data_IF_328063078704
#
_entry.id   IF_328063078704
#
_cell.length_a   1.000
_cell.length_b   1.000
_cell.length_c   1.000
_cell.angle_alpha   90.00
_cell.angle_beta   90.00
_cell.angle_gamma   90.00
#
_symmetry.space_group_name_H-M   'P 1'
#
loop_
_entity.id
_entity.type
_entity.pdbx_description
1 polymer ?
#
# COMPACT_ATOMS: atom_id res chain seq x y z
N UNK A 1 34.55 -0.10 -2.51
CA UNK A 1 33.58 1.40 -1.68
C UNK A 1 32.11 0.57 -1.07
N UNK A 2 31.43 -0.40 -1.78
CA UNK A 2 30.86 -1.23 -1.38
C UNK A 2 30.89 -2.06 -0.07
N UNK A 3 32.05 -2.46 -0.18
CA UNK A 3 32.18 -3.69 1.16
C UNK A 3 32.53 -3.27 2.54
N UNK A 4 33.37 -1.88 2.30
CA UNK A 4 33.29 -1.05 3.28
C UNK A 4 32.08 -0.20 4.03
N UNK A 5 31.40 -0.11 3.14
CA UNK A 5 29.75 0.32 3.26
C UNK A 5 28.80 -0.69 4.02
N UNK A 6 29.11 -2.14 3.27
CA UNK A 6 28.70 -3.06 4.28
C UNK A 6 28.93 -3.39 5.30
N UNK A 7 30.62 -3.19 5.79
CA UNK A 7 30.91 -3.32 7.06
C UNK A 7 30.64 -2.47 8.16
N UNK A 8 30.19 -1.03 7.31
CA UNK A 8 29.85 -0.08 8.51
C UNK A 8 28.04 -0.06 8.75
N UNK A 9 27.44 -0.36 7.72
CA UNK A 9 25.89 -0.94 7.77
C UNK A 9 25.98 -2.19 8.87
N UNK A 10 26.66 -2.99 8.90
CA UNK A 10 26.76 -4.11 9.95
C UNK A 10 27.07 -3.64 11.29
N UNK A 11 28.08 -3.17 11.39
CA UNK A 11 28.53 -2.47 12.52
C UNK A 11 27.70 -1.62 13.39
N UNK A 12 27.04 -0.40 12.37
CA UNK A 12 25.93 0.68 12.59
C UNK A 12 24.89 -0.13 13.09
N UNK A 13 24.43 -1.44 13.02
CA UNK A 13 23.31 -1.90 13.63
C UNK A 13 23.39 -2.33 15.20
N UNK A 14 24.82 -3.59 14.56
CA UNK A 14 25.10 -4.52 15.88
C UNK A 14 25.45 -3.99 17.01
N UNK A 15 26.38 -2.63 16.75
CA UNK A 15 27.52 -2.25 18.10
C UNK A 15 26.65 -0.75 18.58
N UNK A 16 26.19 -0.50 17.88
CA UNK A 16 25.78 1.15 18.08
C UNK A 16 23.80 1.27 18.10
N UNK A 17 23.36 0.29 18.01
CA UNK A 17 21.33 0.24 18.17
C UNK A 17 21.16 1.29 17.15
N UNK A 18 21.88 1.65 16.17
CA UNK A 18 20.92 2.40 15.11
C UNK A 18 20.34 1.55 14.54
N UNK A 19 19.04 2.75 13.51
CA UNK A 19 18.79 1.82 12.41
C UNK A 19 19.44 2.44 11.51
N UNK A 20 19.48 1.87 9.81
CA UNK A 20 20.50 2.95 8.87
C UNK A 20 19.09 2.88 7.67
N UNK A 21 19.00 4.16 7.15
CA UNK A 21 18.31 4.74 6.29
C UNK A 21 19.32 5.06 4.78
N UNK A 22 18.57 4.28 3.81
CA UNK A 22 19.46 4.59 2.07
C UNK A 22 19.07 5.25 1.71
N UNK A 23 19.58 6.83 0.81
CA UNK A 23 18.80 7.66 0.35
C UNK A 23 19.94 7.37 -1.09
N UNK A 24 19.35 8.36 -2.11
CA UNK A 24 20.12 8.32 -3.16
C UNK A 24 19.62 7.94 -4.73
N UNK A 25 20.17 8.12 -5.48
CA UNK A 25 19.40 7.92 -6.94
C UNK A 25 19.95 6.82 -7.33
N UNK A 26 18.73 5.99 -8.07
CA UNK A 26 19.08 4.24 -8.32
C UNK A 26 17.80 3.17 -7.47
N UNK A 27 18.56 2.09 -8.31
CA UNK A 27 17.50 1.19 -7.46
C UNK A 27 18.78 0.55 -6.24
N UNK A 28 18.28 0.45 -5.02
CA UNK A 28 19.26 0.03 -3.67
C UNK A 28 18.62 -1.47 -3.82
N UNK A 29 18.26 -2.66 -4.24
CA UNK A 29 17.86 -3.58 -4.04
C UNK A 29 19.05 -4.31 -4.41
N UNK A 30 20.22 -4.50 -5.19
CA UNK A 30 21.14 -5.01 -5.55
C UNK A 30 22.24 -4.85 -4.61
N UNK A 31 22.10 -3.86 -4.08
CA UNK A 31 23.05 -3.49 -2.78
C UNK A 31 22.99 -4.31 -1.46
N UNK A 32 21.45 -4.16 -0.88
CA UNK A 32 20.78 -5.09 0.03
C UNK A 32 20.63 -6.14 -0.36
N UNK A 33 20.37 -7.02 -1.50
CA UNK A 33 20.76 -8.41 -1.44
C UNK A 33 22.09 -8.70 -1.80
N UNK A 34 23.57 -7.72 -1.86
CA UNK A 34 24.96 -8.10 -1.88
C UNK A 34 24.80 -7.80 -0.21
N UNK A 35 24.35 -6.73 0.90
CA UNK A 35 24.72 -7.11 2.09
C UNK A 35 23.88 -8.39 2.16
N UNK A 36 22.73 -8.95 2.35
CA UNK A 36 22.12 -10.22 2.77
C UNK A 36 23.23 -11.33 2.84
N UNK A 37 23.71 -11.79 1.39
CA UNK A 37 24.08 -12.53 1.40
C UNK A 37 25.52 -12.88 1.90
N UNK A 38 25.99 -10.94 1.86
CA UNK A 38 27.52 -11.37 2.60
C UNK A 38 27.49 -10.73 4.10
N UNK A 39 26.75 -10.23 4.40
CA UNK A 39 26.58 -9.95 5.83
C UNK A 39 25.60 -10.75 6.91
N UNK A 40 24.65 -10.98 5.96
CA UNK A 40 23.17 -11.12 7.19
C UNK A 40 23.39 -13.44 6.72
N UNK A 41 24.07 -13.93 6.39
CA UNK A 41 23.92 -15.56 6.05
C UNK A 41 23.56 -16.02 7.21
N UNK A 42 24.29 -15.85 8.29
CA UNK A 42 24.58 -16.82 9.92
C UNK A 42 23.49 -15.66 10.43
N UNK A 43 22.53 -14.58 10.31
CA UNK A 43 21.62 -13.73 10.95
C UNK A 43 20.21 -14.12 10.68
N UNK A 44 19.05 -13.93 11.57
CA UNK A 44 17.73 -14.07 11.41
C UNK A 44 17.15 -12.72 10.87
N UNK A 45 16.78 -12.76 9.41
CA UNK A 45 16.70 -11.21 8.78
C UNK A 45 15.49 -11.64 7.16
N UNK A 46 14.54 -10.83 7.56
CA UNK A 46 13.45 -10.56 7.12
C UNK A 46 13.28 -9.31 6.28
N UNK A 47 13.35 -9.86 4.84
CA UNK A 47 12.90 -8.65 3.36
C UNK A 47 11.76 -8.60 3.25
N UNK A 48 11.50 -6.84 3.10
CA UNK A 48 9.80 -6.27 2.95
C UNK A 48 9.68 -6.07 1.87
N UNK A 49 9.14 -5.89 0.84
CA UNK A 49 9.15 -4.92 -0.31
C UNK A 49 7.81 -4.15 -0.30
N UNK A 50 8.19 -2.83 0.00
CA UNK A 50 7.65 -1.60 0.07
C UNK A 50 6.30 -1.12 -1.48
N UNK A 51 7.32 -2.13 -2.86
CA UNK A 51 6.61 -1.95 -3.67
C UNK A 51 5.34 -2.31 -4.02
N UNK A 52 5.08 -3.46 -3.49
CA UNK A 52 4.27 -4.73 -3.46
C UNK A 52 2.71 -4.25 -3.03
N UNK A 53 1.63 -4.31 -3.71
CA UNK A 53 0.62 -3.69 -3.31
C UNK A 53 -0.39 -4.64 -2.19
N UNK A 54 -0.11 -5.99 -2.06
CA UNK A 54 -0.74 -6.58 -0.84
C UNK A 54 0.37 -6.85 0.09
N UNK A 55 1.08 -5.90 0.04
CA UNK A 55 2.07 -6.36 1.98
C UNK A 55 1.38 -5.72 2.82
N UNK A 56 0.80 -6.02 3.46
CA UNK A 56 0.25 -5.55 5.01
C UNK A 56 1.14 -5.98 5.92
N UNK A 57 1.22 -4.83 6.97
CA UNK A 57 1.69 -5.11 8.51
C UNK A 57 1.38 -6.37 9.04
N UNK A 58 0.12 -6.89 9.03
CA UNK A 58 -0.19 -7.99 9.36
C UNK A 58 0.33 -9.00 9.00
N UNK A 59 0.22 -9.68 7.74
CA UNK A 59 1.52 -10.26 7.31
C UNK A 59 2.96 -10.39 7.57
N UNK A 60 3.39 -9.13 7.74
CA UNK A 60 4.69 -8.73 8.35
C UNK A 60 5.10 -9.93 10.05
N UNK A 61 4.09 -9.48 11.05
CA UNK A 61 4.05 -9.25 12.09
C UNK A 61 3.85 -11.06 12.12
N UNK A 62 2.83 -11.46 11.76
CA UNK A 62 2.60 -13.05 11.33
C UNK A 62 3.66 -13.70 11.24
N UNK A 63 4.94 -13.37 9.73
CA UNK A 63 5.60 -13.72 9.43
C UNK A 63 7.07 -13.74 10.66
N UNK A 64 7.23 -12.86 11.48
CA UNK A 64 7.89 -12.79 12.79
C UNK A 64 7.87 -13.95 13.58
N UNK A 65 6.07 -13.86 13.95
CA UNK A 65 5.84 -14.47 15.29
C UNK A 65 5.71 -16.17 14.63
N UNK A 66 5.54 -16.69 13.41
CA UNK A 66 5.45 -17.56 13.08
C UNK A 66 7.17 -18.27 12.67
N UNK A 67 7.60 -17.81 11.80
CA UNK A 67 8.62 -18.36 11.26
C UNK A 67 9.90 -18.25 12.41
N UNK A 68 10.29 -16.51 13.09
CA UNK A 68 11.52 -16.66 13.82
C UNK A 68 10.93 -16.29 15.13
N UNK A 69 10.06 -16.33 15.90
CA UNK A 69 9.65 -16.38 17.50
C UNK A 69 8.83 -17.89 17.51
N UNK A 70 8.66 -18.86 16.44
CA UNK A 70 7.71 -20.23 16.36
C UNK A 70 6.32 -19.62 17.85
N UNK A 71 5.88 -18.73 17.64
CA UNK A 71 4.47 -18.53 18.49
C UNK A 71 3.06 -18.53 17.66
N UNK A 72 2.33 -18.81 18.71
CA UNK A 72 0.96 -18.91 18.43
C UNK A 72 0.54 -17.44 18.19
N UNK A 73 0.19 -17.29 16.92
CA UNK A 73 -0.33 -15.55 16.29
C UNK A 73 -1.32 -15.40 16.77
N UNK A 74 -1.27 -14.14 17.36
CA UNK A 74 -2.84 -13.14 18.14
C UNK A 74 -3.70 -12.93 17.00
N UNK A 75 -5.06 -13.05 17.09
CA UNK A 75 -6.00 -12.83 16.14
C UNK A 75 -6.19 -11.00 15.57
N UNK A 76 -5.76 -9.96 17.02
CA UNK A 76 -5.41 -8.79 16.76
C UNK A 76 -4.03 -8.39 16.63
N UNK A 77 -4.26 -7.49 15.54
CA UNK A 77 -2.92 -6.88 15.23
C UNK A 77 -1.93 -6.03 16.06
N UNK A 78 -2.76 -5.44 17.59
CA UNK A 78 -1.90 -5.20 18.46
C UNK A 78 -1.52 -5.95 19.66
N UNK A 79 -2.40 -7.18 19.74
CA UNK A 79 -1.57 -7.90 20.60
C UNK A 79 -0.65 -8.77 19.82
N UNK A 80 -0.21 -9.04 18.81
CA UNK A 80 0.96 -9.29 17.92
C UNK A 80 2.03 -8.51 17.81
N UNK A 81 1.53 -6.85 17.79
CA UNK A 81 3.24 -6.36 18.40
C UNK A 81 3.31 -6.52 20.07
N UNK A 82 2.54 -6.17 20.70
CA UNK A 82 2.76 -6.67 21.84
C UNK A 82 3.02 -8.17 22.55
N UNK A 83 3.05 -9.01 21.81
CA UNK A 83 3.74 -9.88 21.80
C UNK A 83 5.65 -10.12 21.27
N UNK A 84 5.21 -9.43 20.05
CA UNK A 84 7.30 -8.87 19.45
C UNK A 84 7.23 -8.45 21.11
N UNK A 85 7.03 -7.51 21.15
CA UNK A 85 7.83 -6.87 22.41
C UNK A 85 8.16 -7.51 23.41
N UNK A 86 7.01 -7.81 23.76
CA UNK A 86 7.64 -9.02 24.89
C UNK A 86 8.64 -10.15 24.75
N UNK A 87 8.61 -10.12 23.79
CA UNK A 87 9.61 -11.83 23.48
C UNK A 87 11.07 -11.03 23.30
N UNK A 88 11.14 -9.89 22.12
CA UNK A 88 12.21 -9.24 22.32
C UNK A 88 12.50 -8.10 23.27
N UNK A 89 11.76 -8.30 23.99
CA UNK A 89 12.13 -7.62 25.77
C UNK A 89 12.67 -8.38 26.60
N UNK A 90 13.31 -9.53 26.38
CA UNK A 90 14.01 -10.54 27.59
C UNK A 90 15.30 -10.73 26.98
N UNK A 91 16.13 -10.12 27.96
CA UNK A 91 17.85 -10.46 27.70
C UNK A 91 18.03 -11.70 27.21
N UNK A 92 18.41 -11.53 26.02
CA UNK A 92 19.37 -12.64 25.29
C UNK A 92 18.16 -13.14 24.05
N UNK A 93 17.55 -12.26 23.77
CA UNK A 93 16.60 -12.27 22.54
C UNK A 93 17.80 -12.57 21.16
N UNK A 94 16.68 -13.53 19.82
CA UNK A 94 17.42 -13.30 18.91
C UNK A 94 17.53 -11.86 18.09
N UNK A 95 18.88 -11.89 17.16
CA UNK A 95 18.68 -10.22 16.77
C UNK A 95 17.98 -10.66 15.26
N UNK A 96 17.16 -9.87 14.93
CA UNK A 96 16.37 -9.86 13.52
C UNK A 96 17.02 -8.63 13.21
N UNK A 97 17.18 -9.10 11.46
CA UNK A 97 17.40 -7.97 10.76
C UNK A 97 16.49 -7.45 9.88
N UNK A 98 15.48 -6.18 9.62
CA UNK A 98 14.19 -5.97 9.16
C UNK A 98 14.88 -5.32 7.53
N UNK A 99 15.27 -5.84 6.80
CA UNK A 99 15.53 -5.03 5.49
C UNK A 99 14.29 -4.82 5.02
N UNK A 100 13.95 -3.08 4.80
CA UNK A 100 12.84 -2.75 4.11
C UNK A 100 13.51 -2.06 2.86
N UNK A 101 12.75 -2.54 1.30
CA UNK A 101 12.70 -1.85 0.26
C UNK A 101 11.82 -1.05 0.34
N UNK A 102 11.91 0.40 -0.08
CA UNK A 102 10.25 1.51 -0.29
C UNK A 102 10.17 1.80 1.18
N UNK A 103 10.37 2.15 1.93
CA UNK A 103 9.93 2.48 3.75
C UNK A 103 8.47 3.80 3.17
N UNK A 104 9.05 3.82 1.88
CA UNK A 104 8.01 5.28 1.32
C UNK A 104 7.00 4.11 0.05
N UNK A 105 6.93 2.84 0.45
CA UNK A 105 6.03 2.42 -0.46
C UNK A 105 4.19 3.21 0.16
N UNK A 106 3.66 2.95 -0.88
CA UNK A 106 2.14 3.62 -0.80
C UNK A 106 1.46 2.89 -0.13
N UNK A 107 1.65 1.78 0.42
CA UNK A 107 0.98 0.57 1.51
C UNK A 107 1.54 1.05 2.79
N UNK A 108 2.85 1.13 3.08
CA UNK A 108 3.35 1.64 3.77
C UNK A 108 3.39 2.99 4.55
N UNK A 109 3.11 3.92 4.00
CA UNK A 109 2.82 5.23 3.94
C UNK A 109 1.86 5.60 4.96
N UNK A 110 1.14 5.14 5.49
CA UNK A 110 -0.21 4.36 6.69
C UNK A 110 0.88 5.17 7.72
N UNK A 111 -0.12 6.11 8.52
CA UNK A 111 0.37 6.82 9.98
C UNK A 111 0.44 5.50 10.77
N UNK A 112 -0.81 4.62 10.61
CA UNK A 112 -0.78 3.71 11.75
C UNK A 112 0.82 2.40 11.38
N UNK A 113 1.20 2.76 10.45
CA UNK A 113 1.94 1.52 9.70
C UNK A 113 3.19 1.94 10.30
N UNK A 114 3.68 3.16 9.99
CA UNK A 114 4.78 3.74 10.25
C UNK A 114 5.16 4.18 12.12
N UNK A 115 4.14 4.18 12.84
CA UNK A 115 3.72 4.10 13.89
C UNK A 115 4.40 1.94 14.84
N UNK A 116 4.10 1.69 14.14
CA UNK A 116 4.44 0.04 14.23
C UNK A 116 5.59 -0.05 14.12
N UNK A 117 5.95 0.34 12.86
CA UNK A 117 7.72 0.30 12.62
C UNK A 117 8.66 1.45 13.67
N UNK A 118 8.13 2.27 13.74
CA UNK A 118 9.18 3.22 14.84
C UNK A 118 9.08 2.30 16.64
N UNK A 119 7.81 1.80 16.92
CA UNK A 119 7.88 0.68 17.94
C UNK A 119 8.96 -0.56 17.77
N UNK A 120 8.80 -1.15 16.64
CA UNK A 120 9.48 -2.29 16.83
C UNK A 120 11.15 -1.48 16.53
N UNK A 121 11.44 -0.37 16.30
CA UNK A 121 12.91 -0.26 15.74
C UNK A 121 13.13 0.34 17.43
N UNK A 122 12.76 0.68 18.49
CA UNK A 122 13.17 0.96 19.38
C UNK A 122 13.73 -0.17 20.13
N UNK A 123 13.29 -1.33 19.93
CA UNK A 123 14.00 -2.86 20.19
C UNK A 123 15.18 -3.25 20.27
N UNK A 124 15.98 -3.38 21.41
CA UNK A 124 17.40 -3.58 20.90
C UNK A 124 17.56 -4.68 20.47
N UNK A 125 16.67 -5.58 20.00
CA UNK A 125 16.56 -7.13 19.19
C UNK A 125 16.46 -6.91 18.03
N UNK A 126 15.66 -5.61 17.05
CA UNK A 126 15.14 -5.52 16.54
C UNK A 126 16.52 -4.29 14.80
N UNK A 127 17.39 -4.92 14.18
CA UNK A 127 17.74 -3.75 13.12
C UNK A 127 16.95 -3.54 12.22
N UNK A 128 16.96 -2.44 11.78
CA UNK A 128 15.85 -1.77 10.50
C UNK A 128 17.01 -1.28 9.97
N UNK A 129 17.32 -1.80 8.14
CA UNK A 129 18.02 -1.00 7.69
C UNK A 129 16.60 -0.95 6.24
N UNK A 130 16.44 0.51 6.28
CA UNK A 130 15.64 1.11 4.84
C UNK A 130 16.26 1.48 4.51
N UNK A 131 15.44 1.58 2.65
CA UNK A 131 15.66 2.35 1.34
C UNK A 131 14.33 3.41 1.59
N UNK A 132 15.26 4.67 0.87
CA UNK A 132 13.76 5.82 0.30
C UNK A 132 14.36 5.94 -1.00
N UNK A 133 13.02 6.51 -1.90
CA UNK A 133 13.32 6.45 -3.49
C UNK A 133 12.59 8.10 -3.72
N UNK A 134 11.18 8.11 -2.84
CA UNK A 134 10.21 9.55 -2.62
C UNK A 134 11.07 10.39 -2.00
N UNK A 135 11.18 11.56 -2.61
CA UNK A 135 11.84 13.18 -2.31
C UNK A 135 11.00 13.53 -1.36
N UNK A 136 9.52 13.48 -0.87
CA UNK A 136 9.46 13.78 -0.03
C UNK A 136 8.63 12.75 1.42
N UNK A 137 10.11 11.39 1.61
CA UNK A 137 9.63 10.55 2.07
C UNK A 137 10.20 11.10 3.76
N UNK A 138 10.53 11.96 4.25
CA UNK A 138 11.04 12.13 5.63
C UNK A 138 9.99 12.75 6.23
N UNK A 139 8.64 13.57 5.52
CA UNK A 139 7.23 14.05 5.72
C UNK A 139 6.95 13.04 6.56
N UNK A 140 6.87 11.73 5.81
CA UNK A 140 6.11 10.69 6.73
C UNK A 140 6.18 10.40 8.05
N UNK A 141 7.63 11.42 9.14
CA UNK A 141 8.22 10.66 10.45
C UNK A 141 8.06 12.59 10.82
N UNK A 142 7.07 12.27 11.78
CA UNK A 142 7.22 13.49 13.08
C UNK A 142 8.43 13.42 13.50
N UNK A 143 8.16 14.06 14.67
CA UNK A 143 9.71 14.51 15.55
C UNK A 143 9.17 13.23 16.73
N UNK A 144 8.51 12.27 16.84
CA UNK A 144 8.48 11.53 17.55
C UNK A 144 8.84 10.27 17.09
N UNK A 145 8.56 10.08 15.73
CA UNK A 145 8.98 8.77 15.29
C UNK A 145 10.51 8.95 14.57
N UNK A 146 11.03 10.04 13.98
CA UNK A 146 12.40 10.15 13.91
C UNK A 146 13.19 9.94 15.16
N UNK A 147 13.04 10.20 16.33
CA UNK A 147 13.84 10.09 17.63
C UNK A 147 13.37 8.66 17.92
N UNK A 148 12.27 7.85 17.42
CA UNK A 148 12.19 6.33 17.78
C UNK A 148 12.91 5.42 16.74
N UNK A 149 12.93 5.89 15.68
CA UNK A 149 13.86 5.39 14.68
C UNK A 149 15.43 5.41 14.63
N UNK A 150 15.88 6.60 14.77
CA UNK A 150 17.28 6.62 15.56
C UNK A 150 17.72 6.29 14.11
N UNK A 151 17.51 7.12 13.02
CA UNK A 151 17.94 6.71 11.30
C UNK A 151 19.19 7.54 11.48
N UNK A 152 20.49 6.60 11.13
CA UNK A 152 21.88 7.07 10.22
C UNK A 152 21.73 7.27 8.78
N UNK A 153 21.35 8.06 7.92
CA UNK A 153 21.15 8.47 6.69
C UNK A 153 22.75 8.68 6.08
N UNK A 154 22.35 7.40 5.10
CA UNK A 154 23.74 7.10 4.08
C UNK A 154 23.18 7.84 2.93
N UNK A 155 24.19 8.82 2.07
CA UNK A 155 23.84 8.91 0.84
C UNK A 155 24.60 7.79 -0.21
N UNK A 156 23.38 6.98 -0.71
CA UNK A 156 23.87 5.76 -1.95
C UNK A 156 23.32 5.73 -3.41
N UNK A 157 24.07 6.83 -4.18
CA UNK A 157 23.26 7.20 -5.44
C UNK A 157 24.18 6.00 -5.96
N UNK A 158 23.22 4.28 -6.65
CA UNK A 158 23.57 3.16 -7.76
C UNK A 158 23.43 3.70 -8.98
N UNK A 159 22.61 4.86 -9.28
CA UNK A 159 22.03 5.35 -10.46
C UNK A 159 22.18 3.82 -11.69
N UNK A 160 21.34 2.80 -10.94
CA UNK A 160 20.80 1.45 -11.47
C UNK A 160 18.84 1.53 -11.50
N UNK A 161 18.64 1.38 -12.44
CA UNK A 161 17.32 1.09 -13.41
C UNK A 161 16.50 0.61 -12.15
N UNK A 162 15.16 1.20 -12.31
CA UNK A 162 13.75 0.68 -11.10
C UNK A 162 13.26 0.14 -11.27
N UNK A 163 13.85 -1.29 -12.21
CA UNK A 163 12.85 -2.28 -12.92
C UNK A 163 11.90 -2.75 -12.35
N UNK A 164 12.03 -3.32 -11.05
CA UNK A 164 11.13 -4.06 -9.79
C UNK A 164 10.27 -3.14 -9.32
N UNK A 165 10.82 -1.46 -8.48
CA UNK A 165 10.24 -0.62 -7.69
C UNK A 165 9.03 -0.52 -8.91
N UNK A 166 8.91 -0.17 -10.25
CA UNK A 166 8.13 0.82 -11.06
C UNK A 166 6.97 -0.29 -11.43
N UNK A 167 7.64 -1.99 -11.61
CA UNK A 167 6.90 -3.01 -12.27
C UNK A 167 5.29 -2.70 -11.77
N UNK A 168 5.32 -2.42 -10.60
CA UNK A 168 4.03 -2.55 -9.97
C UNK A 168 3.35 -0.99 -9.90
N UNK A 169 4.04 0.05 -10.63
CA UNK A 169 3.62 1.64 -10.72
C UNK A 169 2.99 1.82 -11.85
N UNK A 170 1.44 2.34 -12.78
CA UNK A 170 1.41 2.54 -13.35
C UNK A 170 2.21 3.49 -14.23
N UNK A 171 2.59 3.10 -14.93
CA UNK A 171 3.36 4.21 -16.39
C UNK A 171 1.97 4.20 -17.10
N UNK A 172 1.68 5.16 -17.85
CA UNK A 172 0.79 6.00 -18.89
C UNK A 172 0.82 4.97 -20.19
N UNK A 173 1.79 4.12 -20.39
CA UNK A 173 2.40 3.44 -21.63
C UNK A 173 2.20 1.75 -21.59
N UNK A 174 2.07 1.51 -20.32
CA UNK A 174 2.00 0.12 -20.34
C UNK A 174 0.43 -0.15 -20.23
N UNK A 175 -0.32 -0.90 -21.08
CA UNK A 175 -1.68 -1.52 -20.35
C UNK A 175 -1.72 -2.88 -19.83
N UNK A 176 -1.52 -3.02 -18.76
CA UNK A 176 -2.03 -4.47 -18.26
C UNK A 176 -2.91 -4.26 -16.94
N UNK A 177 -3.47 -5.30 -17.14
CA UNK A 177 -4.85 -6.27 -16.16
C UNK A 177 -4.91 -5.69 -14.89
N UNK A 178 -6.52 -5.69 -14.36
CA UNK A 178 -7.14 -6.32 -13.53
C UNK A 178 -7.22 -5.79 -11.84
N UNK A 179 -6.04 -6.05 -11.18
CA UNK A 179 -5.53 -5.69 -9.83
C UNK A 179 -5.19 -4.10 -9.57
N UNK A 180 -4.22 -3.91 -10.47
CA UNK A 180 -3.73 -2.37 -10.60
C UNK A 180 -5.02 -1.41 -10.55
N UNK A 181 -6.16 -1.56 -10.75
CA UNK A 181 -7.06 -0.58 -10.69
C UNK A 181 -7.62 0.30 -9.51
N UNK A 182 -7.38 -0.36 -8.17
CA UNK A 182 -7.75 0.21 -6.83
C UNK A 182 -6.75 1.66 -5.99
N UNK A 183 -5.48 1.26 -6.82
CA UNK A 183 -4.95 2.55 -6.26
C UNK A 183 -5.22 3.62 -7.08
N UNK A 184 -5.11 3.31 -8.69
CA UNK A 184 -5.65 4.68 -9.36
C UNK A 184 -6.83 5.00 -9.43
N UNK A 185 -8.08 4.02 -9.37
CA UNK A 185 -9.35 4.34 -8.98
C UNK A 185 -9.77 5.34 -7.89
N UNK A 186 -9.22 4.96 -6.57
CA UNK A 186 -8.51 6.44 -5.58
C UNK A 186 -8.13 6.93 -6.07
N UNK A 187 -7.17 7.21 -7.08
CA UNK A 187 -6.66 8.48 -7.40
C UNK A 187 -7.84 9.45 -8.08
N UNK A 188 -8.11 9.05 -9.20
CA UNK A 188 -8.90 9.48 -9.73
C UNK A 188 -10.32 10.04 -9.00
N UNK A 189 -10.93 8.93 -8.29
CA UNK A 189 -12.19 8.94 -7.44
C UNK A 189 -11.79 10.74 -6.57
N UNK A 190 -10.62 10.62 -5.87
CA UNK A 190 -9.94 11.90 -5.07
C UNK A 190 -9.93 13.18 -6.17
N UNK A 191 -9.85 13.00 -7.51
CA UNK A 191 -9.84 14.13 -8.15
C UNK A 191 -11.62 14.53 -8.58
N UNK A 192 -12.08 13.55 -8.34
CA UNK A 192 -13.76 13.89 -8.06
C UNK A 192 -14.63 14.90 -7.26
N UNK A 193 -15.34 15.35 -7.68
CA UNK A 193 -16.57 16.24 -6.89
C UNK A 193 -16.89 15.12 -5.57
N UNK A 194 -17.27 15.75 -4.68
CA UNK A 194 -18.12 14.81 -3.44
C UNK A 194 -19.36 14.30 -4.04
N UNK A 195 -20.04 14.94 -4.62
CA UNK A 195 -20.92 14.51 -5.64
C UNK A 195 -20.50 13.61 -6.66
N UNK A 196 -19.94 13.40 -7.55
CA UNK A 196 -19.56 12.72 -8.42
C UNK A 196 -19.09 11.17 -7.60
N UNK A 197 -18.33 11.39 -6.54
CA UNK A 197 -17.68 10.48 -5.66
C UNK A 197 -19.47 9.25 -5.03
N UNK A 198 -20.17 10.46 -4.75
CA UNK A 198 -21.38 10.00 -4.53
C UNK A 198 -21.91 8.62 -5.38
N UNK A 199 -21.97 9.81 -6.35
CA UNK A 199 -22.73 8.71 -7.93
C UNK A 199 -22.50 7.50 -8.05
N UNK A 200 -21.18 7.48 -8.04
CA UNK A 200 -20.04 6.33 -8.15
C UNK A 200 -20.17 5.21 -7.38
N UNK A 201 -20.77 6.02 -5.83
CA UNK A 201 -20.92 5.14 -4.87
C UNK A 201 -21.96 4.26 -4.88
N UNK A 202 -23.23 5.02 -5.17
CA UNK A 202 -24.21 4.43 -5.46
C UNK A 202 -24.23 3.33 -6.70
N UNK A 203 -23.90 3.63 -7.97
CA UNK A 203 -23.40 2.88 -8.83
C UNK A 203 -22.74 1.46 -8.64
N UNK A 204 -21.80 1.64 -7.63
CA UNK A 204 -21.18 0.73 -6.98
C UNK A 204 -22.23 -0.43 -6.25
N UNK A 205 -22.59 0.47 -5.05
CA UNK A 205 -23.41 -0.14 -4.30
C UNK A 205 -24.63 -1.52 -5.32
N UNK A 206 -25.37 -0.23 -6.10
CA UNK A 206 -26.46 -0.83 -6.70
C UNK A 206 -25.51 -2.66 -8.00
N UNK A 207 -24.65 -2.33 -8.05
CA UNK A 207 -24.08 -3.30 -8.99
C UNK A 207 -23.35 -4.55 -7.76
N UNK A 208 -23.38 -4.01 -6.87
CA UNK A 208 -23.14 -5.14 -5.83
C UNK A 208 -24.80 -6.07 -5.43
N UNK A 209 -25.34 -4.96 -5.38
CA UNK A 209 -26.73 -6.04 -4.29
C UNK A 209 -27.10 -6.63 -5.72
N UNK A 210 -27.12 -6.28 -6.91
CA UNK A 210 -27.62 -7.31 -8.01
C UNK A 210 -26.67 -8.61 -8.88
N UNK A 211 -25.29 -8.79 -8.23
CA UNK A 211 -24.51 -9.68 -8.79
C UNK A 211 -24.52 -10.82 -8.36
N UNK A 212 -25.98 -11.48 -7.90
CA UNK A 212 -26.60 -12.74 -7.76
C UNK A 212 -27.43 -13.46 -9.03
N UNK A 213 -27.54 -12.24 -9.45
CA UNK A 213 -28.74 -12.39 -11.10
C UNK A 213 -27.44 -12.45 -11.82
N UNK A 214 -27.77 -13.52 -12.33
CA UNK A 214 -27.34 -14.45 -13.68
C UNK A 214 -27.31 -14.07 -14.71
N UNK A 215 -27.93 -12.46 -14.91
CA UNK A 215 -28.46 -12.28 -16.16
C UNK A 215 -28.73 -10.51 -15.73
N UNK A 216 -27.16 -9.85 -15.16
CA UNK A 216 -27.68 -8.33 -14.93
C UNK A 216 -27.09 -7.42 -15.92
N UNK A 217 -27.88 -6.69 -16.81
CA UNK A 217 -27.52 -5.86 -17.83
C UNK A 217 -26.68 -4.78 -17.64
N UNK A 218 -26.87 -4.28 -16.12
CA UNK A 218 -26.55 -2.76 -15.74
C UNK A 218 -27.54 -2.20 -15.36
N UNK A 219 -27.16 -0.97 -14.82
CA UNK A 219 -28.20 0.25 -14.35
C UNK A 219 -28.09 0.62 -15.41
N UNK A 220 -29.90 1.33 -15.90
CA UNK A 220 -30.30 1.97 -16.55
C UNK A 220 -30.19 3.33 -16.33
N UNK A 221 -30.03 4.48 -17.52
CA UNK A 221 -29.81 5.57 -16.81
C UNK A 221 -31.19 6.36 -16.21
N UNK A 222 -32.57 6.31 -16.38
CA UNK A 222 -33.80 6.35 -16.02
C UNK A 222 -33.20 5.91 -14.73
N UNK A 223 -33.30 4.90 -14.42
CA UNK A 223 -33.16 4.72 -12.50
C UNK A 223 -31.85 4.90 -11.58
N UNK A 224 -30.67 5.25 -12.27
CA UNK A 224 -30.23 5.98 -11.72
C UNK A 224 -30.13 7.55 -11.75
N UNK A 225 -30.81 8.04 -12.42
CA UNK A 225 -30.99 9.65 -12.20
C UNK A 225 -31.89 9.51 -11.45
N UNK A 226 -32.91 8.67 -10.98
CA UNK A 226 -34.04 8.80 -10.13
C UNK A 226 -33.33 8.45 -8.60
N UNK A 227 -32.82 7.60 -8.38
CA UNK A 227 -31.52 7.30 -7.29
C UNK A 227 -30.63 8.51 -7.24
N UNK A 228 -29.92 9.00 -7.91
CA UNK A 228 -29.16 10.33 -7.90
C UNK A 228 -29.99 11.64 -7.42
N UNK A 229 -31.67 11.67 -7.87
CA UNK A 229 -31.95 12.40 -7.13
C UNK A 229 -32.67 12.50 -6.13
N UNK A 230 -33.01 11.22 -5.77
CA UNK A 230 -33.30 10.91 -4.00
C UNK A 230 -32.19 10.90 -2.78
N UNK A 231 -31.25 10.28 -3.49
CA UNK A 231 -30.19 10.86 -2.41
C UNK A 231 -29.41 12.35 -2.75
N UNK A 232 -30.26 13.60 -3.45
CA UNK A 232 -30.10 14.86 -4.03
C UNK A 232 -28.59 15.11 -4.68
N UNK A 233 -27.51 14.05 -5.35
CA UNK A 233 -26.68 13.95 -5.92
C UNK A 233 -26.80 15.45 -6.84
N UNK A 234 -27.77 14.76 -8.08
CA UNK A 234 -27.87 16.04 -8.82
C UNK A 234 -28.98 16.70 -8.79
N UNK A 235 -29.31 17.73 -9.45
CA UNK A 235 -30.22 18.92 -10.27
C UNK A 235 -30.95 18.65 -11.51
N UNK A 236 -30.13 17.85 -12.23
CA UNK A 236 -31.22 18.18 -13.23
C UNK A 236 -30.38 16.49 -14.52
N UNK A 237 -31.16 16.34 -15.26
CA UNK A 237 -30.49 15.08 -16.15
C UNK A 237 -29.08 15.36 -17.05
N UNK A 238 -29.10 16.51 -17.34
CA UNK A 238 -27.63 17.36 -18.13
C UNK A 238 -26.58 17.21 -17.08
N UNK A 239 -26.46 17.71 -15.99
CA UNK A 239 -25.74 17.32 -15.05
C UNK A 239 -25.47 16.00 -14.52
N UNK A 240 -26.13 14.67 -14.49
CA UNK A 240 -26.13 13.96 -14.55
C UNK A 240 -25.06 13.10 -15.77
N UNK A 241 -25.60 13.36 -17.17
CA UNK A 241 -24.87 13.21 -18.22
C UNK A 241 -23.62 13.78 -18.32
N UNK A 242 -23.50 14.68 -17.42
CA UNK A 242 -21.78 15.46 -17.87
C UNK A 242 -21.05 14.73 -16.87
N UNK A 243 -21.55 14.01 -15.86
CA UNK A 243 -20.55 13.35 -14.56
C UNK A 243 -20.50 12.52 -15.23
N UNK A 244 -21.61 11.17 -16.29
CA UNK A 244 -21.39 10.15 -16.88
C UNK A 244 -20.13 10.30 -18.11
N UNK A 245 -20.33 10.93 -18.47
CA UNK A 245 -19.21 11.74 -19.63
C UNK A 245 -17.92 11.60 -18.85
N UNK A 246 -17.46 12.54 -18.24
CA UNK A 246 -16.64 12.50 -17.24
C UNK A 246 -16.07 10.66 -16.78
N UNK A 247 -17.19 9.96 -16.37
CA UNK A 247 -16.78 8.35 -15.65
C UNK A 247 -16.61 7.42 -17.01
N UNK A 248 -16.89 8.10 -18.31
CA UNK A 248 -16.38 7.43 -19.55
C UNK A 248 -14.97 7.67 -19.89
N UNK A 249 -14.78 8.95 -20.10
CA UNK A 249 -13.59 9.32 -20.45
C UNK A 249 -12.48 9.06 -19.51
N UNK A 250 -12.75 9.03 -18.18
CA UNK A 250 -11.89 8.41 -17.47
C UNK A 250 -12.10 6.59 -17.38
N UNK A 251 -12.47 5.93 -18.52
CA UNK A 251 -12.82 4.55 -18.40
C UNK A 251 -13.31 3.85 -16.78
N UNK A 252 -13.98 4.59 -16.18
CA UNK A 252 -14.69 4.41 -15.26
C UNK A 252 -15.73 3.13 -15.01
N UNK A 253 -16.69 3.75 -15.72
CA UNK A 253 -18.00 3.39 -15.74
C UNK A 253 -17.61 2.87 -17.42
N UNK A 254 -18.33 1.55 -18.35
CA UNK A 254 -18.88 1.40 -19.36
C UNK A 254 -20.08 1.36 -19.34
N UNK A 255 -20.77 1.65 -20.60
CA UNK A 255 -21.75 1.69 -21.07
C UNK A 255 -21.78 0.53 -22.24
N UNK A 256 -23.09 -0.24 -22.03
CA UNK A 256 -23.86 -1.39 -22.85
C UNK A 256 -24.84 -1.53 -22.97
N UNK A 257 -25.19 -1.49 -24.45
CA UNK A 257 -26.94 -1.32 -25.20
C UNK A 257 -27.52 -2.67 -25.19
N UNK A 258 -28.50 -2.66 -24.13
CA UNK A 258 -29.19 -3.94 -24.46
C UNK A 258 -29.87 -4.35 -25.23
N UNK A 259 -30.42 -5.57 -25.71
CA UNK A 259 -31.08 -6.15 -26.62
C UNK A 259 -32.59 -5.13 -26.87
N UNK A 260 -32.65 -4.33 -26.03
CA UNK A 260 -34.14 -3.21 -25.59
C UNK A 260 -33.45 -2.21 -26.29
N UNK A 261 -32.73 -1.96 -26.58
CA UNK A 261 -31.91 -0.64 -26.90
C UNK A 261 -31.85 0.48 -26.16
N UNK A 262 -31.50 -0.10 -24.50
CA UNK A 262 -32.14 0.36 -23.44
C UNK A 262 -29.94 0.54 -23.70
N UNK A 263 -29.49 1.73 -22.58
CA UNK A 263 -28.11 1.93 -22.17
C UNK A 263 -28.08 1.77 -20.92
N UNK A 264 -27.21 0.88 -20.27
CA UNK A 264 -26.85 0.21 -19.14
C UNK A 264 -25.11 0.51 -18.62
N UNK A 265 -25.72 0.90 -17.65
CA UNK A 265 -24.23 1.40 -16.75
C UNK A 265 -23.58 0.49 -16.21
N UNK A 266 -22.74 -0.09 -15.96
CA UNK A 266 -21.50 -0.81 -15.52
C UNK A 266 -20.14 -0.44 -15.44
N UNK A 267 -19.90 -1.12 -13.77
CA UNK A 267 -18.31 -0.51 -13.41
C UNK A 267 -17.30 -1.69 -13.87
N UNK A 268 -16.24 -1.68 -14.93
CA UNK A 268 -15.82 -2.77 -15.38
C UNK A 268 -14.41 -3.21 -14.20
N UNK A 269 -14.77 -3.55 -13.00
CA UNK A 269 -14.22 -3.94 -11.84
C UNK A 269 -14.65 -5.21 -11.05
N UNK A 270 -13.56 -5.97 -10.53
CA UNK A 270 -14.10 -6.92 -9.88
C UNK A 270 -14.57 -6.84 -8.74
N UNK A 271 -15.70 -7.29 -8.24
CA UNK A 271 -16.73 -7.15 -7.18
C UNK A 271 -15.96 -7.17 -5.56
N UNK A 272 -14.88 -7.97 -5.35
CA UNK A 272 -13.81 -8.13 -4.29
C UNK A 272 -13.20 -6.89 -4.36
N UNK A 273 -12.87 -6.40 -5.16
CA UNK A 273 -12.13 -4.90 -5.70
C UNK A 273 -13.00 -3.96 -4.88
N UNK A 274 -13.91 -3.86 -5.95
CA UNK A 274 -15.15 -2.88 -5.24
C UNK A 274 -16.03 -2.58 -4.15
N UNK A 275 -15.80 -3.97 -3.54
CA UNK A 275 -16.28 -3.80 -2.03
C UNK A 275 -15.14 -3.57 -1.04
N UNK A 276 -13.89 -3.53 -1.43
CA UNK A 276 -12.72 -3.18 -0.31
C UNK A 276 -12.83 -1.52 -0.20
N UNK A 277 -12.95 -1.67 -1.90
CA UNK A 277 -12.93 0.31 -2.15
C UNK A 277 -14.40 0.99 -1.26
N UNK A 278 -15.51 0.54 -1.24
CA UNK A 278 -16.77 1.18 -0.71
C UNK A 278 -16.36 0.95 0.66
N UNK A 279 -15.87 0.02 1.36
CA UNK A 279 -15.21 -0.28 3.04
C UNK A 279 -14.09 0.96 3.00
N UNK A 280 -13.08 1.24 2.31
CA UNK A 280 -12.16 2.35 2.71
C UNK A 280 -12.81 4.14 2.68
N UNK A 281 -13.80 4.00 1.88
CA UNK A 281 -14.66 5.11 1.62
C UNK A 281 -15.87 5.57 2.99
N UNK A 282 -15.71 4.65 3.79
CA UNK A 282 -16.50 4.64 5.06
C UNK A 282 -15.45 5.19 6.27
N UNK A 283 -14.16 4.48 5.97
CA UNK A 283 -13.55 5.13 7.10
C UNK A 283 -12.85 6.68 6.88
N UNK A 284 -13.07 7.28 5.52
CA UNK A 284 -12.67 8.59 5.66
C UNK A 284 -13.84 9.44 6.32
#
# INVERSE_FOLDING_TARGET
>A
SALLLLLYLYCSCNRLGFNVLLYGLGSKRCLLDDFRLTALHDESHVVLDGSFPNVTLNSVLTLILEEILELPVPHTSVEQLEAVKRSFGTEGACELFLLVHNVDGPTLRASRTQEWFAQLATLPGIHIIATIDHVNAPLVWDQGRAGQFRWLWFDVPTFEAYTEETAYEKSLLVHSSGTLVLSSLRHVLHSLTPNARGIFALLAQYQLKHKDTTFYPGLSFQSCYQQCREAFLVSSDIALRAQLTEFLDHRLVRTKKGSDGVEYLSIPIDTSTLRDFLDSQKET
#
